data_IF_354508697236
#
_entry.id   IF_354508697236
#
_cell.length_a   1.000
_cell.length_b   1.000
_cell.length_c   1.000
_cell.angle_alpha   90.00
_cell.angle_beta   90.00
_cell.angle_gamma   90.00
#
_symmetry.space_group_name_H-M   'P 1'
#
loop_
_entity.id
_entity.type
_entity.pdbx_description
1 polymer ?
#
# COMPACT_ATOMS: atom_id res chain seq x y z
N UNK A 1 -3.47 46.69 -6.39
CA UNK A 1 -2.54 45.82 -7.25
C UNK A 1 -1.79 46.18 -7.83
N UNK A 2 -0.11 45.82 -7.48
CA UNK A 2 0.76 46.66 -8.36
C UNK A 2 1.09 45.14 -9.40
N UNK A 3 1.35 46.23 -10.93
CA UNK A 3 1.28 45.91 -12.19
C UNK A 3 3.18 45.37 -11.84
N UNK A 4 3.38 43.75 -12.57
CA UNK A 4 4.32 43.35 -12.37
C UNK A 4 4.45 42.83 -14.30
N UNK A 5 5.83 43.27 -14.29
CA UNK A 5 6.54 43.03 -16.01
C UNK A 5 7.12 41.80 -15.90
N UNK A 6 6.72 40.86 -16.65
CA UNK A 6 7.21 39.70 -16.52
C UNK A 6 7.66 39.42 -18.00
N UNK A 7 9.46 38.93 -17.93
CA UNK A 7 10.17 38.98 -19.60
C UNK A 7 10.41 37.43 -19.27
N UNK A 8 9.86 37.14 -20.41
CA UNK A 8 9.84 35.75 -21.15
C UNK A 8 11.11 35.45 -21.87
N UNK A 9 12.44 34.67 -21.62
CA UNK A 9 12.92 34.39 -22.63
C UNK A 9 13.66 33.14 -22.63
N UNK A 10 13.47 32.82 -24.23
CA UNK A 10 13.77 31.29 -24.55
C UNK A 10 14.84 30.84 -24.17
N UNK A 11 15.35 29.91 -23.14
CA UNK A 11 16.81 29.46 -22.83
C UNK A 11 17.66 28.39 -23.57
N UNK A 12 16.41 27.24 -24.13
CA UNK A 12 16.61 26.24 -24.94
C UNK A 12 15.20 25.44 -26.39
N UNK A 13 15.77 25.02 -27.10
CA UNK A 13 14.63 24.96 -28.15
C UNK A 13 14.99 22.78 -28.24
N UNK A 14 13.67 22.41 -27.75
CA UNK A 14 13.35 20.88 -27.44
C UNK A 14 12.90 20.62 -29.01
N UNK A 15 14.09 19.70 -29.89
CA UNK A 15 13.79 19.76 -31.31
C UNK A 15 13.30 18.36 -31.03
N UNK A 16 12.07 17.81 -31.49
CA UNK A 16 11.99 16.45 -31.64
C UNK A 16 12.01 15.75 -33.08
N UNK A 17 13.16 15.28 -33.09
CA UNK A 17 13.73 14.06 -34.38
C UNK A 17 12.59 13.11 -34.62
N UNK A 18 12.78 12.34 -33.44
CA UNK A 18 12.44 11.05 -33.89
C UNK A 18 11.35 10.33 -32.39
N UNK A 19 10.00 10.29 -32.73
CA UNK A 19 8.90 10.15 -31.40
C UNK A 19 9.18 8.78 -30.80
N UNK A 20 9.89 7.83 -31.18
CA UNK A 20 10.85 6.66 -30.86
C UNK A 20 11.46 6.45 -29.47
N UNK A 21 11.94 8.02 -29.95
CA UNK A 21 13.40 7.80 -29.18
C UNK A 21 13.54 9.70 -28.34
N UNK A 22 12.67 9.45 -27.30
CA UNK A 22 12.47 10.97 -26.41
C UNK A 22 13.35 10.82 -25.49
N UNK A 23 13.54 11.69 -24.91
CA UNK A 23 14.72 12.62 -23.61
C UNK A 23 13.71 12.24 -22.37
N UNK A 24 14.00 12.38 -21.25
CA UNK A 24 13.50 12.28 -20.51
C UNK A 24 13.13 13.92 -20.04
N UNK A 25 13.78 14.75 -20.50
CA UNK A 25 13.13 15.89 -20.65
C UNK A 25 12.06 16.45 -21.70
N UNK A 26 12.07 15.66 -22.72
CA UNK A 26 10.87 15.74 -23.90
C UNK A 26 9.93 14.62 -23.04
N UNK A 27 9.61 13.94 -22.23
CA UNK A 27 8.97 13.05 -21.97
C UNK A 27 8.13 13.92 -21.19
N UNK A 28 8.94 14.41 -20.02
CA UNK A 28 8.38 15.33 -18.95
C UNK A 28 7.27 16.67 -20.07
N UNK A 29 7.69 17.36 -20.67
CA UNK A 29 7.15 18.17 -21.29
C UNK A 29 5.82 17.50 -22.07
N UNK A 30 5.73 16.55 -22.24
CA UNK A 30 4.60 16.05 -23.04
C UNK A 30 3.19 15.22 -22.01
N UNK A 31 4.41 14.92 -20.61
CA UNK A 31 2.60 15.00 -19.34
C UNK A 31 2.71 16.17 -18.79
N UNK A 32 3.33 17.26 -19.36
CA UNK A 32 2.92 18.88 -18.79
C UNK A 32 1.96 19.00 -19.59
N UNK A 33 1.73 18.92 -20.78
CA UNK A 33 0.36 19.12 -21.98
C UNK A 33 -0.34 18.57 -21.06
N UNK A 34 -0.42 17.01 -21.24
CA UNK A 34 -1.41 16.03 -20.85
C UNK A 34 -1.88 16.43 -19.35
N UNK A 35 -0.97 16.58 -18.62
CA UNK A 35 -1.84 17.02 -16.98
C UNK A 35 -2.92 18.61 -17.40
N UNK A 36 -1.73 19.25 -18.09
CA UNK A 36 -3.11 20.81 -18.35
C UNK A 36 -4.35 20.28 -19.03
N UNK A 37 -4.31 19.45 -20.20
CA UNK A 37 -5.67 18.53 -20.36
C UNK A 37 -6.68 17.92 -19.98
N UNK A 38 -6.42 17.51 -18.87
CA UNK A 38 -6.56 16.60 -17.92
C UNK A 38 -7.39 16.81 -17.05
N UNK A 39 -6.44 18.31 -16.24
CA UNK A 39 -7.58 19.77 -15.60
C UNK A 39 -8.71 20.45 -16.45
N UNK A 40 -8.60 20.38 -17.42
CA UNK A 40 -9.47 21.39 -18.20
C UNK A 40 -10.93 20.22 -18.53
N UNK A 41 -10.21 19.30 -18.71
CA UNK A 41 -11.45 17.76 -18.15
C UNK A 41 -12.11 18.21 -17.39
N UNK A 42 -12.07 19.00 -16.49
CA UNK A 42 -12.23 19.08 -14.40
C UNK A 42 -11.91 17.55 -13.79
N UNK A 43 -10.87 16.59 -14.10
CA UNK A 43 -10.49 16.12 -13.46
C UNK A 43 -9.15 16.66 -12.37
N UNK A 44 -9.54 16.59 -10.92
CA UNK A 44 -8.73 17.47 -10.32
C UNK A 44 -7.75 16.38 -9.50
N UNK A 45 -6.43 17.18 -9.72
CA UNK A 45 -5.35 16.48 -9.98
C UNK A 45 -5.07 16.05 -8.19
N UNK A 46 -4.60 14.75 -7.29
CA UNK A 46 -4.59 14.96 -5.52
C UNK A 46 -3.09 14.09 -5.98
N UNK A 47 -1.74 14.53 -5.75
CA UNK A 47 -1.07 13.89 -5.52
C UNK A 47 -0.27 13.98 -6.26
N UNK A 48 -0.52 12.14 -7.10
CA UNK A 48 0.05 12.12 -8.90
C UNK A 48 -0.90 11.81 -9.64
N UNK A 49 -2.17 11.87 -8.97
CA UNK A 49 -3.14 11.20 -10.24
C UNK A 49 -4.16 12.08 -10.09
N UNK A 50 -5.36 11.83 -11.62
CA UNK A 50 -5.92 12.92 -11.23
C UNK A 50 -7.56 12.25 -11.27
N UNK A 51 -8.55 12.65 -10.37
CA UNK A 51 -9.73 11.74 -9.80
C UNK A 51 -11.27 13.00 -10.77
N UNK A 52 -11.77 12.18 -10.60
CA UNK A 52 -13.48 12.83 -10.99
C UNK A 52 -14.03 12.85 -9.72
N UNK A 53 -14.49 14.82 -9.36
CA UNK A 53 -14.71 14.77 -8.32
C UNK A 53 -16.48 14.43 -8.28
N UNK A 54 -17.08 15.16 -9.36
CA UNK A 54 -18.67 14.30 -9.44
C UNK A 54 -18.69 13.35 -9.29
N UNK A 55 -17.94 12.01 -10.10
CA UNK A 55 -18.32 10.75 -9.81
C UNK A 55 -17.70 9.84 -8.76
N UNK A 56 -17.89 10.51 -7.44
CA UNK A 56 -17.76 10.43 -5.97
C UNK A 56 -18.41 9.09 -5.48
N UNK A 57 -18.03 8.38 -4.70
CA UNK A 57 -19.22 6.80 -3.96
C UNK A 57 -18.87 7.44 -2.58
N UNK A 58 -20.20 7.25 -2.02
CA UNK A 58 -20.18 7.19 -0.48
C UNK A 58 -20.59 5.86 -0.14
N UNK A 59 -19.65 4.96 1.06
CA UNK A 59 -19.89 3.84 1.96
C UNK A 59 -20.79 3.99 2.73
N UNK A 60 -21.86 3.38 2.65
CA UNK A 60 -22.69 3.63 3.88
C UNK A 60 -22.53 2.73 5.07
N UNK A 61 -22.87 3.11 6.10
CA UNK A 61 -23.03 1.95 7.08
C UNK A 61 -21.27 2.03 7.71
N UNK A 62 -20.34 3.11 7.56
CA UNK A 62 -18.87 2.99 8.07
C UNK A 62 -18.88 4.18 9.33
N UNK A 63 -18.06 3.95 10.26
CA UNK A 63 -17.47 5.33 10.83
C UNK A 63 -16.30 5.30 11.27
N UNK A 64 -15.55 6.39 10.91
CA UNK A 64 -16.01 8.10 9.96
C UNK A 64 -16.77 7.36 8.57
N UNK A 65 -17.67 8.19 8.27
CA UNK A 65 -17.70 7.43 6.56
C UNK A 65 -17.13 8.02 5.41
N UNK A 66 -17.17 7.42 4.75
CA UNK A 66 -16.19 7.45 3.16
C UNK A 66 -16.50 7.37 2.03
N UNK A 67 -15.54 8.43 1.39
CA UNK A 67 -15.72 9.06 0.15
C UNK A 67 -14.44 8.02 -1.01
N UNK A 68 -14.78 7.04 -1.71
CA UNK A 68 -14.16 6.97 -3.08
C UNK A 68 -14.33 8.02 -4.40
N UNK A 69 -13.41 8.17 -4.47
CA UNK A 69 -13.02 9.13 -5.56
C UNK A 69 -12.65 8.39 -6.62
N UNK A 70 -13.15 8.08 -7.80
CA UNK A 70 -12.48 7.61 -8.85
C UNK A 70 -11.99 8.59 -9.45
N UNK A 71 -10.48 7.87 -10.54
CA UNK A 71 -9.47 8.93 -10.51
C UNK A 71 -8.65 7.54 -11.67
N UNK A 72 -7.85 8.52 -12.77
CA UNK A 72 -6.59 7.85 -13.83
C UNK A 72 -5.17 8.13 -12.66
N UNK A 73 -4.30 7.54 -13.06
CA UNK A 73 -2.89 7.34 -13.38
C UNK A 73 -2.83 7.59 -14.63
N UNK A 74 -2.34 9.03 -15.21
CA UNK A 74 -1.75 8.98 -16.97
C UNK A 74 -0.37 9.44 -17.03
N UNK A 75 0.34 8.58 -17.57
CA UNK A 75 1.68 9.14 -17.86
C UNK A 75 2.04 9.17 -19.55
N UNK A 76 2.60 9.74 -20.32
CA UNK A 76 3.48 10.08 -21.87
C UNK A 76 4.43 9.03 -21.42
N UNK A 77 4.72 7.78 -22.31
CA UNK A 77 5.75 6.84 -22.71
C UNK A 77 6.40 6.67 -24.12
N UNK A 78 6.98 6.14 -24.60
CA UNK A 78 7.34 6.02 -25.85
C UNK A 78 7.51 4.26 -26.35
N UNK A 79 6.89 3.55 -26.93
CA UNK A 79 6.42 2.47 -27.40
C UNK A 79 6.56 2.09 -28.75
N UNK A 80 6.89 1.27 -29.66
CA UNK A 80 7.01 0.33 -30.89
C UNK A 80 6.34 1.10 -31.59
N UNK A 81 5.15 1.46 -31.31
CA UNK A 81 3.78 2.36 -31.49
C UNK A 81 3.98 3.87 -31.78
N UNK A 82 5.14 4.16 -31.31
CA UNK A 82 5.59 6.12 -30.73
C UNK A 82 4.76 5.96 -29.41
N UNK A 83 4.48 7.53 -29.53
CA UNK A 83 4.29 8.03 -28.79
C UNK A 83 2.72 8.00 -27.80
N UNK A 84 2.88 7.03 -26.84
CA UNK A 84 1.58 6.35 -26.12
C UNK A 84 1.45 7.14 -24.68
N UNK A 85 0.01 7.30 -24.86
CA UNK A 85 -0.56 7.92 -23.25
C UNK A 85 -1.02 6.62 -22.22
N UNK A 86 -0.16 6.14 -21.56
CA UNK A 86 -0.70 5.52 -20.37
C UNK A 86 -1.36 5.67 -19.36
N UNK A 87 -3.38 5.02 -19.07
CA UNK A 87 -3.50 5.08 -18.31
C UNK A 87 -3.72 4.10 -17.24
N UNK A 88 -4.32 4.10 -16.11
CA UNK A 88 -5.11 3.26 -15.40
C UNK A 88 -5.71 3.81 -14.39
N UNK A 89 -6.94 3.01 -13.86
CA UNK A 89 -7.67 3.03 -12.98
C UNK A 89 -7.23 2.53 -11.81
N UNK A 90 -7.30 4.42 -10.76
CA UNK A 90 -7.27 4.59 -9.87
C UNK A 90 -8.04 5.02 -8.40
N UNK A 91 -8.47 4.80 -7.41
CA UNK A 91 -9.31 5.40 -6.10
C UNK A 91 -8.69 5.61 -5.18
N UNK A 92 -9.49 6.98 -4.87
CA UNK A 92 -8.58 8.07 -3.98
C UNK A 92 -10.08 7.21 -2.88
N UNK A 93 -9.50 7.02 -1.44
CA UNK A 93 -10.51 7.40 -0.50
C UNK A 93 -9.91 8.29 1.11
N UNK A 94 -11.54 8.82 1.35
CA UNK A 94 -11.57 10.05 1.88
C UNK A 94 -12.49 9.69 3.08
N UNK A 95 -12.18 10.07 4.30
CA UNK A 95 -13.07 10.05 5.12
C UNK A 95 -13.45 11.40 5.49
N UNK A 96 -15.14 11.26 5.61
CA UNK A 96 -15.78 12.28 5.66
C UNK A 96 -15.29 13.01 7.27
N UNK A 97 -14.14 12.78 7.46
CA UNK A 97 -13.53 13.42 9.10
C UNK A 97 -12.21 14.51 9.24
N UNK A 98 -11.92 15.27 9.67
CA UNK A 98 -11.47 16.22 9.77
C UNK A 98 -10.19 15.77 10.86
N UNK A 99 -9.19 16.61 10.76
CA UNK A 99 -8.22 16.28 11.73
C UNK A 99 -8.21 16.74 13.05
N UNK A 100 -9.16 17.76 13.23
CA UNK A 100 -10.24 18.62 14.51
C UNK A 100 -10.76 17.08 14.97
N UNK A 101 -11.89 16.71 14.31
CA UNK A 101 -12.52 15.63 14.88
C UNK A 101 -11.93 14.38 15.73
N UNK A 102 -11.33 14.09 14.97
CA UNK A 102 -10.01 13.21 15.53
C UNK A 102 -9.78 13.37 16.72
N UNK A 103 -9.11 14.42 17.19
CA UNK A 103 -8.84 15.66 18.21
C UNK A 103 -9.81 15.48 19.13
N UNK A 104 -10.99 15.90 18.72
CA UNK A 104 -12.02 16.36 19.41
C UNK A 104 -12.53 14.85 20.13
N UNK A 105 -12.65 13.56 19.28
CA UNK A 105 -13.09 12.29 19.75
C UNK A 105 -12.33 11.86 21.02
N UNK A 106 -10.84 11.95 20.89
CA UNK A 106 -9.56 11.87 21.62
C UNK A 106 -9.79 12.45 23.02
N UNK A 107 -10.28 13.65 22.94
CA UNK A 107 -10.51 14.58 24.36
C UNK A 107 -12.23 13.98 25.05
N UNK A 108 -12.76 13.72 23.67
CA UNK A 108 -13.99 13.36 24.99
C UNK A 108 -14.07 11.73 25.56
N UNK A 109 -13.13 10.81 24.92
CA UNK A 109 -12.67 9.57 25.14
C UNK A 109 -11.89 9.43 26.73
N UNK A 110 -11.09 10.64 26.82
CA UNK A 110 -10.01 10.52 27.55
C UNK A 110 -10.45 11.97 28.76
N UNK A 111 -11.42 12.28 29.33
CA UNK A 111 -11.97 13.50 29.57
C UNK A 111 -11.26 14.24 31.04
N UNK A 112 -10.72 12.85 31.71
CA UNK A 112 -9.42 13.18 32.84
C UNK A 112 -8.36 13.28 32.81
N UNK A 113 -8.00 13.32 31.39
CA UNK A 113 -6.96 13.17 30.71
C UNK A 113 -5.61 14.36 31.06
N UNK A 114 -4.48 14.33 31.45
CA UNK A 114 -3.69 16.24 31.38
C UNK A 114 -3.89 16.37 29.99
N UNK A 115 -3.16 17.22 29.99
CA UNK A 115 -2.56 18.33 28.62
C UNK A 115 -1.85 17.55 27.52
N UNK A 116 -1.09 17.08 28.56
CA UNK A 116 0.10 16.62 27.91
C UNK A 116 0.09 15.06 27.40
N UNK A 117 -1.17 14.41 27.97
CA UNK A 117 -1.53 12.66 27.93
C UNK A 117 -2.41 12.60 26.55
N UNK A 118 -3.27 13.96 26.68
CA UNK A 118 -4.15 13.78 25.24
C UNK A 118 -3.29 14.01 24.39
N UNK A 119 -2.00 15.27 24.35
CA UNK A 119 -1.49 15.48 23.32
C UNK A 119 -0.87 14.28 22.50
N UNK A 120 0.10 13.43 23.60
CA UNK A 120 -0.01 12.20 23.24
C UNK A 120 -1.05 10.97 22.51
N UNK A 121 -1.83 11.23 23.16
CA UNK A 121 -2.47 10.55 22.54
C UNK A 121 -3.27 10.76 20.57
N UNK A 122 -3.04 12.04 20.84
CA UNK A 122 -3.35 12.85 19.60
C UNK A 122 -2.04 12.63 18.42
N UNK A 123 -1.31 12.64 18.95
CA UNK A 123 0.22 12.23 18.20
C UNK A 123 0.21 10.44 17.77
N UNK A 124 -0.42 9.76 18.57
CA UNK A 124 -0.20 8.08 18.36
C UNK A 124 -1.61 8.14 17.45
N UNK A 125 -2.31 8.71 17.53
CA UNK A 125 -3.35 8.85 16.19
C UNK A 125 -3.10 9.55 14.86
N UNK A 126 -2.46 10.47 14.90
CA UNK A 126 -2.11 11.55 13.43
C UNK A 126 -1.26 10.83 12.65
N UNK A 127 0.36 10.76 13.84
CA UNK A 127 1.54 10.57 13.08
C UNK A 127 1.60 9.67 12.58
N UNK A 128 2.27 9.98 11.22
CA UNK A 128 2.57 8.80 9.83
C UNK A 128 1.19 8.72 9.04
N UNK A 129 0.12 9.47 9.45
CA UNK A 129 -1.01 8.98 8.77
C UNK A 129 -1.10 10.42 7.84
N UNK A 130 -1.81 10.25 6.44
CA UNK A 130 -1.95 11.47 5.19
C UNK A 130 -2.75 12.17 5.26
N UNK A 131 -2.77 13.33 5.36
CA UNK A 131 -4.06 14.13 5.32
C UNK A 131 -4.25 14.91 3.99
N UNK A 132 -5.73 15.44 3.65
CA UNK A 132 -5.60 16.64 2.42
C UNK A 132 -5.79 17.43 2.91
N UNK A 133 -5.60 18.72 2.67
CA UNK A 133 -5.79 19.91 2.72
C UNK A 133 -7.23 20.78 1.78
N UNK A 134 -7.74 21.30 2.03
CA UNK A 134 -8.81 21.98 1.20
C UNK A 134 -9.06 23.50 0.93
N UNK A 135 -7.93 24.21 1.37
CA UNK A 135 -8.00 25.50 1.55
C UNK A 135 -7.15 25.98 0.37
N UNK A 136 -6.48 25.63 -0.50
CA UNK A 136 -6.39 25.52 -2.02
C UNK A 136 -6.93 25.27 -3.15
N UNK A 137 -6.70 26.07 -4.03
CA UNK A 137 -7.35 25.47 -5.20
C UNK A 137 -7.33 24.13 -5.63
N UNK A 138 -5.92 23.34 -5.45
CA UNK A 138 -5.66 22.61 -5.56
C UNK A 138 -5.46 21.04 -4.53
N UNK A 139 -6.32 20.59 -4.06
CA UNK A 139 -5.91 19.46 -2.65
C UNK A 139 -4.58 19.09 -2.30
N UNK A 140 -3.52 19.63 -1.76
CA UNK A 140 -2.78 18.89 -1.19
C UNK A 140 -2.83 17.88 0.09
N UNK A 141 -1.92 16.80 -0.41
CA UNK A 141 -1.73 15.46 0.35
C UNK A 141 -0.42 15.97 1.67
N UNK A 142 -0.54 16.34 2.64
CA UNK A 142 0.70 15.94 3.66
C UNK A 142 0.62 14.70 4.56
N UNK A 143 1.98 14.15 4.59
CA UNK A 143 2.18 13.12 5.92
C UNK A 143 2.23 14.39 6.89
N UNK A 144 1.60 13.72 8.28
CA UNK A 144 1.44 14.50 9.36
C UNK A 144 2.80 13.35 10.31
N UNK A 145 4.07 14.67 10.84
CA UNK A 145 5.13 14.17 11.46
C UNK A 145 4.54 14.33 12.75
N UNK A 146 3.75 15.06 12.95
CA UNK A 146 3.45 15.38 14.79
C UNK A 146 2.58 16.05 14.80
N UNK A 147 2.39 16.38 16.15
CA UNK A 147 1.57 17.50 16.10
C UNK A 147 2.40 18.84 17.43
N UNK A 148 2.16 20.11 17.03
CA UNK A 148 2.86 21.28 18.24
C UNK A 148 1.65 21.52 19.34
N UNK A 149 1.74 21.04 20.62
CA UNK A 149 0.74 21.64 21.64
C UNK A 149 1.03 22.34 22.48
N UNK A 150 2.21 23.84 21.78
CA UNK A 150 2.34 24.79 21.90
C UNK A 150 2.09 25.72 20.93
N UNK A 151 1.65 25.54 19.82
CA UNK A 151 1.23 26.48 18.91
C UNK A 151 -0.48 26.37 18.73
N UNK A 152 -1.13 27.06 18.05
CA UNK A 152 -2.06 27.30 18.11
C UNK A 152 -2.35 28.04 16.66
N UNK A 153 -3.72 28.08 16.41
CA UNK A 153 -4.41 29.70 15.13
C UNK A 153 -3.85 30.84 15.36
N UNK A 154 -3.85 31.08 17.21
CA UNK A 154 -3.60 32.43 17.52
C UNK A 154 -2.04 32.78 17.49
N UNK A 155 -1.40 31.68 17.45
CA UNK A 155 -0.23 31.82 17.74
C UNK A 155 0.22 32.62 16.54
N UNK A 156 1.51 33.64 16.69
CA UNK A 156 2.27 34.12 15.42
C UNK A 156 3.46 33.61 14.71
N UNK A 157 3.70 33.54 13.34
CA UNK A 157 4.82 33.53 12.89
C UNK A 157 5.39 34.19 11.90
N UNK A 158 6.68 35.06 11.44
CA UNK A 158 7.29 35.72 11.00
C UNK A 158 7.11 35.33 9.40
N UNK A 159 6.34 35.97 8.47
CA UNK A 159 6.72 36.18 6.77
C UNK A 159 7.46 36.21 6.51
N UNK A 160 7.94 35.89 5.17
CA UNK A 160 9.08 35.83 4.46
C UNK A 160 9.61 37.94 4.12
N UNK A 161 8.58 38.80 4.35
CA UNK A 161 8.29 40.16 4.47
C UNK A 161 9.00 40.72 6.03
N UNK A 162 8.90 39.77 6.96
CA UNK A 162 9.20 40.05 8.07
C UNK A 162 8.41 40.05 9.21
N UNK A 163 6.94 40.22 8.51
CA UNK A 163 6.04 40.84 9.53
C UNK A 163 5.51 39.69 10.15
N UNK A 164 4.72 39.94 11.70
CA UNK A 164 4.55 39.07 12.55
C UNK A 164 2.71 38.70 12.10
N UNK A 165 2.48 37.37 11.86
CA UNK A 165 1.47 37.43 11.62
C UNK A 165 0.75 36.12 12.14
N UNK A 166 -0.71 36.10 13.17
CA UNK A 166 -1.04 34.86 13.51
C UNK A 166 -1.73 33.52 12.50
N UNK A 167 -1.28 32.70 12.86
CA UNK A 167 -2.20 31.48 11.54
C UNK A 167 -3.69 31.76 11.29
N UNK A 168 -3.90 32.36 12.36
CA UNK A 168 -5.78 32.78 11.69
C UNK A 168 -5.63 33.98 10.99
N UNK A 169 -5.38 34.79 10.88
CA UNK A 169 -4.77 36.00 10.02
C UNK A 169 -4.45 35.78 8.91
N UNK A 170 -3.41 34.70 8.57
CA UNK A 170 -2.66 34.73 7.53
C UNK A 170 -3.48 33.50 6.62
N UNK A 171 -4.40 32.55 7.16
CA UNK A 171 -5.15 31.96 6.61
C UNK A 171 -6.60 32.63 5.73
N UNK A 172 -7.13 33.57 7.12
CA UNK A 172 -8.03 34.41 6.30
C UNK A 172 -7.67 35.19 4.88
N UNK A 173 -6.21 36.33 5.46
CA UNK A 173 -5.92 36.45 4.34
C UNK A 173 -5.61 36.10 2.68
N UNK A 174 -4.80 35.19 3.02
CA UNK A 174 -4.31 34.46 1.91
C UNK A 174 -5.64 33.38 1.19
N UNK A 175 -6.25 32.91 2.06
CA UNK A 175 -6.90 31.53 1.81
C UNK A 175 -8.25 31.70 1.87
N UNK A 176 -9.23 33.20 1.95
CA UNK A 176 -10.37 33.13 2.64
C UNK A 176 -10.68 32.14 3.54
N UNK A 177 -10.25 32.00 4.57
CA UNK A 177 -10.99 30.52 5.41
C UNK A 177 -10.82 31.16 6.75
N UNK A 178 -12.09 31.23 7.64
CA UNK A 178 -12.30 31.45 8.89
C UNK A 178 -12.01 29.91 9.87
N UNK A 179 -11.31 30.04 10.88
CA UNK A 179 -10.67 29.53 11.69
C UNK A 179 -11.25 29.41 12.91
N UNK A 180 -12.27 28.35 13.59
CA UNK A 180 -12.82 28.50 14.31
C UNK A 180 -12.16 27.80 15.44
N UNK A 181 -10.96 26.73 15.51
CA UNK A 181 -11.20 26.01 16.37
C UNK A 181 -9.75 26.78 17.12
N UNK A 182 -9.89 27.13 17.96
CA UNK A 182 -9.07 28.30 19.06
C UNK A 182 -7.88 27.37 19.81
N UNK A 183 -8.21 26.56 20.23
CA UNK A 183 -7.84 26.05 21.42
C UNK A 183 -6.76 24.70 20.75
N UNK A 184 -6.96 24.56 19.26
CA UNK A 184 -6.50 23.42 18.84
C UNK A 184 -5.41 23.33 18.55
N UNK A 185 -4.17 22.13 18.90
CA UNK A 185 -2.85 21.73 18.59
C UNK A 185 -2.71 22.05 17.02
N UNK A 186 -1.66 23.21 16.64
CA UNK A 186 -1.68 22.52 14.73
C UNK A 186 -0.66 21.25 14.54
N UNK A 187 -1.05 20.57 13.61
CA UNK A 187 -0.38 19.43 13.02
C UNK A 187 1.06 19.79 12.29
N UNK A 188 1.98 19.33 12.59
CA UNK A 188 3.37 19.31 11.72
C UNK A 188 3.25 18.37 10.46
N UNK A 189 3.46 18.85 9.30
CA UNK A 189 4.08 18.11 8.40
C UNK A 189 5.02 18.64 7.54
N UNK A 190 5.89 17.73 6.79
CA UNK A 190 6.78 18.09 5.74
C UNK A 190 6.42 18.51 4.29
N UNK A 191 6.63 19.18 3.68
CA UNK A 191 6.48 19.55 2.09
C UNK A 191 7.70 19.10 1.25
N UNK A 192 7.21 18.77 0.17
CA UNK A 192 8.48 18.04 -0.97
C UNK A 192 10.04 18.58 -0.60
N UNK A 193 10.32 19.90 0.01
CA UNK A 193 11.80 20.29 -0.18
C UNK A 193 11.99 20.61 1.13
N UNK A 194 11.47 19.38 2.04
CA UNK A 194 11.85 19.16 3.55
C UNK A 194 11.44 20.44 4.81
N UNK A 195 10.45 21.71 3.78
CA UNK A 195 9.70 22.14 4.76
C UNK A 195 9.55 21.95 5.77
N UNK A 196 9.45 22.34 7.25
CA UNK A 196 7.88 22.24 8.17
C UNK A 196 7.23 22.80 7.91
N UNK A 197 5.98 22.62 8.01
CA UNK A 197 4.76 23.38 7.50
C UNK A 197 3.46 23.32 8.98
N UNK A 198 3.24 23.95 9.53
CA UNK A 198 1.91 24.06 10.45
C UNK A 198 0.77 24.12 9.94
N UNK A 199 -0.05 23.24 10.20
CA UNK A 199 -1.51 23.10 9.40
C UNK A 199 -2.85 22.91 10.45
N UNK A 200 -3.65 24.02 10.66
CA UNK A 200 -4.76 23.86 11.62
C UNK A 200 -5.35 22.48 11.09
N UNK A 201 -5.86 21.65 12.12
CA UNK A 201 -6.36 20.32 12.25
C UNK A 201 -7.72 20.87 11.12
N UNK A 202 -8.84 21.27 11.73
CA UNK A 202 -9.63 22.03 10.91
C UNK A 202 -9.85 22.02 9.15
N UNK A 203 -8.39 22.08 8.38
CA UNK A 203 -8.60 22.03 7.41
C UNK A 203 -8.09 21.05 6.59
N UNK A 204 -7.40 20.05 7.51
CA UNK A 204 -6.89 18.62 7.30
C UNK A 204 -7.78 17.54 7.21
N UNK A 205 -8.63 16.98 6.17
CA UNK A 205 -9.57 16.04 6.24
C UNK A 205 -8.62 14.80 6.31
N UNK A 206 -8.98 14.08 6.30
CA UNK A 206 -8.59 12.58 7.04
C UNK A 206 -8.49 11.69 5.79
N UNK A 207 -7.37 10.89 5.19
CA UNK A 207 -7.22 10.14 4.18
C UNK A 207 -7.03 8.39 3.96
N UNK A 208 -7.44 7.59 3.12
CA UNK A 208 -7.61 6.49 3.35
C UNK A 208 -7.75 5.10 4.46
N UNK A 209 -7.57 4.12 5.01
CA UNK A 209 -8.80 3.30 5.92
C UNK A 209 -7.69 3.40 7.00
N UNK A 210 -8.12 3.64 8.14
CA UNK A 210 -7.59 3.18 9.76
C UNK A 210 -7.34 2.08 9.95
N UNK A 211 -6.87 1.13 11.01
CA UNK A 211 -6.44 -0.07 10.93
C UNK A 211 -7.93 -0.76 11.34
N UNK A 212 -8.65 0.11 12.40
CA UNK A 212 -9.93 -0.74 12.28
C UNK A 212 -11.02 -1.12 11.60
N UNK A 213 -10.40 0.20 10.40
CA UNK A 213 -11.69 0.21 9.17
C UNK A 213 -11.47 -0.96 7.84
N UNK A 214 -10.02 -1.11 7.86
CA UNK A 214 -9.64 -2.29 7.53
C UNK A 214 -9.50 -3.85 8.45
N UNK A 215 -9.85 -3.74 8.95
CA UNK A 215 -10.44 -4.98 10.12
C UNK A 215 -11.82 -5.36 9.76
N UNK A 216 -12.50 -4.73 9.85
CA UNK A 216 -13.88 -4.70 9.40
C UNK A 216 -14.21 -5.22 7.96
N UNK A 217 -14.71 -6.12 7.91
CA UNK A 217 -14.80 -7.12 6.65
C UNK A 217 -16.03 -6.47 6.05
N UNK A 218 -16.99 -6.21 6.48
CA UNK A 218 -18.34 -5.37 5.76
C UNK A 218 -17.58 -3.96 4.98
N UNK A 219 -16.97 -3.45 5.91
CA UNK A 219 -16.56 -2.26 5.26
C UNK A 219 -15.46 -2.44 4.37
N UNK A 220 -14.73 -3.30 4.23
CA UNK A 220 -13.50 -3.61 3.00
C UNK A 220 -14.09 -4.62 1.87
N UNK A 221 -15.45 -5.56 2.18
CA UNK A 221 -16.18 -6.20 1.16
C UNK A 221 -16.68 -4.85 0.13
N UNK A 222 -17.39 -3.77 0.92
CA UNK A 222 -17.93 -1.94 0.24
C UNK A 222 -17.42 -1.71 -0.52
N UNK A 223 -15.74 -1.21 0.31
CA UNK A 223 -14.49 -0.84 -0.87
C UNK A 223 -14.23 -1.46 -1.89
N UNK A 224 -14.08 -2.63 -1.71
CA UNK A 224 -14.11 -3.85 -2.86
C UNK A 224 -14.54 -3.84 -3.85
N UNK A 225 -15.72 -3.77 -3.75
CA UNK A 225 -17.13 -3.73 -4.63
C UNK A 225 -16.90 -2.48 -5.78
N UNK A 226 -16.13 -1.74 -5.53
CA UNK A 226 -15.78 -0.18 -6.00
C UNK A 226 -14.34 -0.19 -6.69
N UNK A 227 -13.83 -0.99 -5.77
CA UNK A 227 -12.40 -1.24 -6.33
C UNK A 227 -11.51 -1.92 -7.26
N UNK A 228 -11.70 -3.21 -6.45
CA UNK A 228 -11.16 -4.29 -7.80
C UNK A 228 -12.28 -4.33 -8.63
N UNK A 229 -11.65 -4.49 -9.66
CA UNK A 229 -12.31 -4.43 -11.23
C UNK A 229 -11.54 -5.50 -12.22
N UNK A 230 -12.27 -6.40 -12.72
CA UNK A 230 -11.53 -7.18 -13.83
C UNK A 230 -10.99 -6.68 -14.96
N UNK A 231 -10.75 -6.89 -15.65
CA UNK A 231 -9.89 -6.25 -16.54
C UNK A 231 -10.71 -5.76 -17.84
N UNK A 232 -11.66 -6.51 -18.26
CA UNK A 232 -12.49 -5.92 -19.31
C UNK A 232 -12.92 -3.71 -18.41
N UNK A 233 -13.61 -4.30 -17.36
CA UNK A 233 -14.02 -3.06 -16.87
C UNK A 233 -13.02 -2.13 -16.71
N UNK A 234 -11.57 -2.46 -16.56
CA UNK A 234 -10.68 -1.41 -16.49
C UNK A 234 -10.79 -0.47 -17.86
N UNK A 235 -10.65 -1.59 -19.10
CA UNK A 235 -10.80 -0.94 -20.36
C UNK A 235 -11.69 0.04 -20.84
N UNK A 236 -12.97 -0.25 -20.28
CA UNK A 236 -14.09 0.72 -20.39
C UNK A 236 -13.89 1.89 -19.80
N UNK A 237 -13.10 1.92 -18.45
CA UNK A 237 -13.03 3.11 -17.88
C UNK A 237 -11.84 3.95 -18.32
N UNK A 238 -10.51 3.45 -19.39
CA UNK A 238 -9.71 3.86 -19.61
C UNK A 238 -10.23 4.44 -20.71
N UNK A 239 -11.13 4.11 -21.49
CA UNK A 239 -12.02 4.61 -22.72
C UNK A 239 -12.86 5.90 -22.32
N UNK A 240 -13.52 5.61 -21.68
CA UNK A 240 -14.03 6.76 -20.74
C UNK A 240 -13.39 7.90 -20.68
N UNK A 241 -12.18 7.80 -20.29
CA UNK A 241 -11.17 8.88 -19.97
C UNK A 241 -10.57 9.20 -21.11
N UNK A 242 -9.94 8.69 -22.30
CA UNK A 242 -10.42 8.84 -23.89
C UNK A 242 -11.40 10.23 -24.45
N UNK A 243 -12.74 9.39 -24.02
CA UNK A 243 -13.67 9.82 -24.68
C UNK A 243 -13.64 11.70 -23.89
N UNK A 244 -13.73 11.52 -22.39
CA UNK A 244 -13.85 12.66 -22.22
C UNK A 244 -13.20 13.74 -22.21
N UNK A 245 -11.83 13.50 -22.46
CA UNK A 245 -10.04 14.22 -23.24
C UNK A 245 -10.77 15.24 -24.90
N UNK A 246 -11.49 13.85 -25.17
CA UNK A 246 -11.80 13.86 -26.69
C UNK A 246 -13.04 15.15 -27.18
N UNK A 247 -13.78 14.68 -25.87
CA UNK A 247 -15.34 15.59 -25.82
C UNK A 247 -14.98 16.94 -25.55
N UNK A 248 -14.03 16.89 -24.61
CA UNK A 248 -13.83 18.09 -23.63
C UNK A 248 -13.52 19.34 -24.74
N UNK A 249 -13.98 20.57 -25.16
CA UNK A 249 -13.45 21.55 -26.00
C UNK A 249 -11.95 22.15 -25.25
N UNK A 250 -11.77 22.52 -24.45
CA UNK A 250 -10.79 23.15 -23.29
C UNK A 250 -9.66 21.79 -23.49
N UNK A 251 -10.01 20.63 -23.49
CA UNK A 251 -8.59 19.74 -23.03
C UNK A 251 -8.19 20.09 -25.01
N UNK A 252 -9.09 19.47 -25.93
CA UNK A 252 -8.52 19.56 -27.36
C UNK A 252 -7.94 20.63 -27.60
N UNK A 253 -8.59 21.97 -27.27
CA UNK A 253 -7.54 22.93 -27.31
C UNK A 253 -6.12 23.17 -27.03
N UNK A 254 -6.13 22.92 -25.66
CA UNK A 254 -4.76 22.59 -25.30
C UNK A 254 -3.73 21.35 -26.00
N UNK A 255 -4.78 19.68 -26.36
CA UNK A 255 -3.65 19.21 -27.34
C UNK A 255 -3.56 19.54 -28.77
N UNK A 256 -4.27 20.14 -29.28
CA UNK A 256 -4.26 20.64 -30.60
C UNK A 256 -3.49 22.31 -30.97
N UNK A 257 -3.08 22.77 -30.13
CA UNK A 257 -2.43 23.91 -29.57
C UNK A 257 -0.45 23.23 -29.60
N UNK A 258 -0.47 22.56 -28.97
CA UNK A 258 0.63 21.43 -29.10
C UNK A 258 0.90 20.32 -30.14
N UNK A 259 -0.02 20.43 -31.13
CA UNK A 259 0.15 19.39 -32.20
C UNK A 259 -0.24 17.84 -32.04
N UNK A 260 -0.79 18.02 -30.77
CA UNK A 260 -0.98 16.39 -30.16
C UNK A 260 -2.58 16.01 -30.36
N UNK A 261 -2.68 15.02 -30.74
CA UNK A 261 -4.01 14.31 -30.98
C UNK A 261 -3.99 12.88 -30.31
N UNK A 262 -5.23 12.55 -29.46
CA UNK A 262 -5.00 11.24 -28.97
C UNK A 262 -6.08 10.38 -29.72
N UNK A 263 -5.05 9.20 -29.99
CA UNK A 263 -5.94 7.92 -30.53
C UNK A 263 -7.57 7.62 -29.94
N UNK A 264 -8.50 7.44 -30.50
CA UNK A 264 -9.79 6.46 -30.12
C UNK A 264 -9.55 5.16 -29.83
N UNK A 265 -8.82 4.78 -29.86
CA UNK A 265 -8.90 3.35 -29.65
C UNK A 265 -7.21 2.84 -28.74
N UNK A 266 -6.90 1.64 -28.00
CA UNK A 266 -6.08 1.77 -27.38
C UNK A 266 -4.94 1.05 -28.10
N UNK A 267 -3.69 1.26 -28.05
CA UNK A 267 -2.67 0.32 -28.68
C UNK A 267 -3.16 -1.22 -29.13
N UNK A 268 -2.69 -1.54 -30.30
CA UNK A 268 -2.58 -2.79 -30.76
C UNK A 268 -0.80 -3.17 -30.66
N UNK A 269 -0.58 -4.68 -30.04
CA UNK A 269 0.96 -4.96 -29.91
C UNK A 269 0.65 -6.71 -30.23
N UNK A 270 1.59 -7.04 -31.21
CA UNK A 270 1.65 -8.66 -31.62
C UNK A 270 1.78 -9.14 -30.12
N UNK A 271 1.38 -9.71 -29.64
CA UNK A 271 1.97 -11.10 -28.16
C UNK A 271 2.29 -11.87 -28.56
N UNK A 272 3.42 -12.53 -27.65
CA UNK A 272 4.15 -13.91 -28.43
C UNK A 272 3.36 -14.61 -26.97
N UNK A 273 2.66 -15.51 -26.93
CA UNK A 273 2.34 -16.46 -25.82
C UNK A 273 3.38 -17.58 -25.85
N UNK A 274 3.82 -17.43 -24.43
CA UNK A 274 5.36 -18.22 -23.91
C UNK A 274 4.25 -19.48 -23.53
N UNK A 275 4.82 -21.27 -23.77
CA UNK A 275 4.47 -22.46 -23.76
C UNK A 275 4.44 -21.94 -21.87
N UNK A 276 3.49 -22.82 -21.63
CA UNK A 276 3.49 -22.97 -20.17
C UNK A 276 4.40 -23.87 -19.26
N UNK A 277 4.75 -23.29 -18.50
CA UNK A 277 5.59 -24.18 -17.20
C UNK A 277 5.01 -25.72 -16.97
N UNK A 278 5.79 -26.63 -17.08
CA UNK A 278 5.02 -27.91 -16.57
C UNK A 278 5.91 -28.15 -15.47
N UNK A 279 5.36 -28.96 -15.07
CA UNK A 279 5.52 -28.92 -13.50
C UNK A 279 5.56 -30.93 -13.47
N UNK A 280 6.71 -31.52 -12.99
CA UNK A 280 7.73 -32.98 -13.13
C UNK A 280 6.95 -33.52 -11.69
N UNK A 281 5.81 -34.57 -11.39
CA UNK A 281 5.39 -34.53 -9.97
C UNK A 281 5.41 -35.98 -9.86
N UNK A 282 5.93 -36.37 -9.07
CA UNK A 282 5.96 -38.19 -8.62
C UNK A 282 4.31 -38.04 -7.81
N UNK A 283 3.74 -39.18 -8.25
CA UNK A 283 1.98 -39.66 -8.43
C UNK A 283 2.32 -41.21 -7.61
N UNK A 284 1.44 -41.57 -7.42
CA UNK A 284 1.30 -43.11 -6.57
C UNK A 284 0.91 -43.68 -7.77
N UNK A 285 1.47 -44.84 -7.82
CA UNK A 285 1.09 -45.79 -9.29
C UNK A 285 -0.19 -46.25 -9.24
N UNK A 286 -1.01 -45.93 -7.68
CA UNK A 286 -2.48 -46.19 -7.80
C UNK A 286 -3.79 -45.40 -8.51
N UNK A 287 -2.60 -44.20 -8.88
CA UNK A 287 -3.74 -43.25 -9.64
C UNK A 287 -3.35 -43.10 -11.01
N UNK A 288 -2.80 -44.14 -11.59
CA UNK A 288 -2.55 -43.99 -13.22
C UNK A 288 -3.58 -44.61 -13.73
N UNK A 289 -4.85 -44.82 -12.98
CA UNK A 289 -6.11 -45.16 -13.48
C UNK A 289 -7.43 -43.93 -13.55
N UNK A 290 -6.36 -43.13 -12.51
CA UNK A 290 -7.21 -41.90 -12.38
C UNK A 290 -7.23 -40.97 -13.10
N UNK A 291 -6.03 -41.09 -14.53
CA UNK A 291 -5.13 -40.18 -15.10
C UNK A 291 -5.72 -40.87 -16.49
N UNK A 292 -6.01 -42.03 -16.82
CA UNK A 292 -6.59 -42.96 -17.93
C UNK A 292 -8.04 -42.31 -18.33
N UNK A 293 -8.77 -41.90 -17.05
CA UNK A 293 -9.98 -41.50 -16.91
C UNK A 293 -10.10 -40.05 -17.30
N UNK A 294 -9.19 -38.94 -17.37
CA UNK A 294 -8.75 -37.77 -17.12
C UNK A 294 -8.52 -36.94 -15.81
N UNK A 295 -8.71 -37.71 -14.77
CA UNK A 295 -8.86 -37.46 -13.32
C UNK A 295 -7.37 -37.07 -12.55
N UNK A 296 -6.53 -37.21 -13.13
CA UNK A 296 -5.54 -37.68 -12.42
C UNK A 296 -3.64 -37.31 -13.17
N UNK A 297 -2.94 -37.15 -12.38
CA UNK A 297 -1.57 -36.92 -13.39
C UNK A 297 -0.74 -38.17 -13.37
N UNK A 298 -0.13 -38.54 -14.75
CA UNK A 298 1.10 -39.60 -14.68
C UNK A 298 2.33 -39.01 -14.02
N UNK A 299 2.72 -39.61 -12.99
CA UNK A 299 4.30 -40.12 -12.80
C UNK A 299 5.35 -39.61 -13.99
N UNK A 300 5.83 -38.30 -13.45
CA UNK A 300 6.56 -37.69 -14.48
C UNK A 300 6.52 -37.21 -15.56
N UNK A 301 4.97 -37.03 -15.75
CA UNK A 301 3.81 -36.35 -17.08
C UNK A 301 4.04 -34.99 -16.31
N UNK A 302 4.14 -33.49 -17.65
CA UNK A 302 4.26 -32.35 -17.16
C UNK A 302 2.72 -32.14 -17.34
N UNK A 303 2.27 -31.06 -16.06
CA UNK A 303 1.08 -30.57 -15.45
C UNK A 303 0.73 -29.39 -15.73
N UNK A 304 -0.17 -29.00 -16.73
CA UNK A 304 -0.88 -27.91 -16.82
C UNK A 304 -1.28 -27.01 -15.70
N UNK A 305 -0.65 -25.85 -15.48
CA UNK A 305 -0.85 -25.30 -14.09
C UNK A 305 -2.44 -24.56 -13.98
N UNK A 306 -3.09 -24.05 -15.49
CA UNK A 306 -4.05 -23.72 -15.40
C UNK A 306 -5.40 -24.59 -15.20
N UNK A 307 -5.48 -26.14 -15.21
CA UNK A 307 -6.33 -26.65 -14.81
C UNK A 307 -6.10 -27.66 -13.31
N UNK A 308 -5.16 -27.23 -12.48
CA UNK A 308 -4.98 -28.14 -11.77
C UNK A 308 -5.33 -27.15 -10.42
N UNK A 309 -6.47 -27.54 -9.01
CA UNK A 309 -6.51 -27.58 -7.60
C UNK A 309 -4.65 -27.76 -7.39
N UNK A 310 -3.94 -26.42 -7.44
CA UNK A 310 -2.44 -27.37 -6.51
C UNK A 310 -2.11 -27.65 -5.46
N UNK A 311 -2.91 -27.17 -4.61
CA UNK A 311 -3.33 -27.40 -3.11
C UNK A 311 -3.58 -28.93 -2.79
N UNK A 312 -4.62 -29.25 -3.65
CA UNK A 312 -5.14 -30.75 -4.11
C UNK A 312 -4.18 -31.52 -4.43
N UNK A 313 -3.14 -31.17 -5.32
CA UNK A 313 -2.57 -32.10 -6.04
C UNK A 313 -2.02 -32.35 -5.32
N UNK A 314 -0.59 -31.08 -4.51
CA UNK A 314 -0.03 -31.34 -3.16
C UNK A 314 0.05 -32.18 -2.13
N UNK A 315 -1.43 -31.53 -1.55
CA UNK A 315 -1.62 -32.76 -0.57
C UNK A 315 -1.85 -34.11 -1.20
N UNK A 316 -2.63 -34.56 -2.12
CA UNK A 316 -3.20 -35.70 -2.32
C UNK A 316 -2.28 -36.25 -3.60
N UNK A 317 -1.89 -35.86 -4.39
CA UNK A 317 -1.45 -36.79 -5.37
C UNK A 317 0.57 -37.24 -5.56
N UNK A 318 0.86 -35.94 -5.20
CA UNK A 318 2.35 -35.51 -5.03
C UNK A 318 3.02 -36.94 -3.68
N UNK A 319 3.96 -37.73 -4.00
CA UNK A 319 3.94 -38.45 -3.06
C UNK A 319 5.80 -38.32 -3.00
N UNK A 320 6.48 -37.25 -3.52
CA UNK A 320 8.03 -36.80 -3.44
C UNK A 320 8.13 -35.70 -4.22
N UNK A 321 9.31 -35.02 -3.99
CA UNK A 321 9.92 -34.23 -4.84
C UNK A 321 11.35 -34.65 -5.21
N UNK A 322 11.37 -34.30 -6.49
CA UNK A 322 13.06 -34.79 -7.18
C UNK A 322 14.40 -34.11 -6.30
N UNK A 323 14.01 -33.24 -5.51
CA UNK A 323 15.11 -32.92 -4.71
C UNK A 323 14.30 -32.43 -3.35
N UNK A 324 15.38 -33.03 -2.23
CA UNK A 324 14.72 -33.14 -1.47
C UNK A 324 15.78 -33.09 -0.07
N UNK A 325 15.68 -31.88 0.42
CA UNK A 325 16.37 -31.91 1.67
C UNK A 325 15.66 -32.01 2.98
N UNK A 326 15.83 -32.98 3.61
CA UNK A 326 14.76 -33.32 4.74
C UNK A 326 14.97 -32.49 6.28
N UNK A 327 14.32 -32.46 6.75
CA UNK A 327 14.16 -31.63 8.24
C UNK A 327 15.60 -32.05 9.41
N UNK A 328 16.31 -32.09 9.24
CA UNK A 328 17.50 -33.19 10.10
C UNK A 328 17.54 -32.47 11.06
N UNK A 329 18.14 -30.89 10.68
CA UNK A 329 18.47 -30.29 11.97
C UNK A 329 17.15 -28.89 12.02
N UNK A 330 16.13 -28.79 12.82
CA UNK A 330 14.77 -28.18 12.66
C UNK A 330 14.76 -27.70 14.50
N UNK A 331 14.66 -26.65 14.34
CA UNK A 331 13.79 -26.03 16.18
C UNK A 331 12.25 -26.07 16.02
N UNK A 332 11.42 -25.39 17.00
CA UNK A 332 10.48 -24.73 17.32
C UNK A 332 10.23 -24.26 18.45
N UNK A 333 10.06 -23.03 18.11
CA UNK A 333 10.41 -21.83 19.22
C UNK A 333 8.39 -21.77 19.50
N UNK A 334 8.62 -21.38 20.74
CA UNK A 334 6.48 -21.08 21.06
C UNK A 334 7.15 -20.42 22.46
N UNK A 335 6.18 -19.29 22.70
CA UNK A 335 5.69 -19.15 24.30
C UNK A 335 5.50 -20.74 25.29
N UNK A 336 5.75 -20.16 26.83
CA UNK A 336 4.91 -21.61 27.68
C UNK A 336 3.53 -21.42 27.62
N UNK A 337 2.58 -20.36 27.26
CA UNK A 337 1.45 -20.65 27.51
C UNK A 337 0.83 -21.27 25.92
N UNK A 338 1.70 -21.54 25.07
CA UNK A 338 1.21 -22.21 24.10
C UNK A 338 1.47 -23.86 23.56
N UNK A 339 2.27 -24.16 24.81
CA UNK A 339 2.81 -25.40 24.72
C UNK A 339 2.32 -26.72 24.63
N UNK A 340 0.57 -26.35 24.79
CA UNK A 340 -0.12 -27.23 24.01
C UNK A 340 -0.73 -27.46 22.89
N UNK A 341 -0.50 -26.38 21.87
CA UNK A 341 0.04 -26.44 20.39
C UNK A 341 1.16 -27.24 19.68
N UNK A 342 1.87 -27.30 20.46
CA UNK A 342 3.04 -28.59 20.02
C UNK A 342 2.62 -29.83 19.54
N UNK A 343 2.30 -30.52 20.08
CA UNK A 343 1.67 -32.30 19.97
C UNK A 343 1.02 -32.10 18.53
N UNK A 344 -0.23 -31.32 18.17
CA UNK A 344 -0.90 -31.21 17.14
C UNK A 344 0.26 -30.86 16.09
N UNK A 345 0.65 -29.75 16.29
CA UNK A 345 1.46 -29.47 15.06
C UNK A 345 3.02 -30.67 14.59
N UNK A 346 3.45 -30.95 15.53
CA UNK A 346 4.44 -32.00 15.09
C UNK A 346 3.82 -33.19 14.68
N UNK A 347 2.69 -33.91 15.31
CA UNK A 347 2.20 -34.91 14.43
C UNK A 347 2.00 -34.78 12.86
N UNK A 348 1.34 -32.99 12.43
CA UNK A 348 0.96 -33.10 11.46
C UNK A 348 1.75 -32.87 10.49
N UNK A 349 3.03 -32.00 10.84
CA UNK A 349 4.50 -31.96 10.26
C UNK A 349 5.05 -33.50 10.16
N UNK A 350 5.14 -34.37 11.06
CA UNK A 350 5.66 -35.30 10.92
C UNK A 350 4.75 -36.52 9.65
N UNK A 351 3.67 -36.15 9.41
CA UNK A 351 2.65 -37.12 9.02
C UNK A 351 2.60 -37.06 7.79
N UNK A 352 3.00 -35.44 7.70
CA UNK A 352 3.85 -34.88 5.98
C UNK A 352 4.59 -34.85 5.66
N UNK A 353 5.83 -35.01 6.50
CA UNK A 353 7.03 -35.14 6.37
C UNK A 353 7.35 -36.88 5.57
N UNK A 354 6.48 -37.92 6.47
CA UNK A 354 6.60 -39.36 5.89
C UNK A 354 5.90 -39.07 4.29
N UNK A 355 4.52 -39.05 4.53
CA UNK A 355 3.77 -39.18 3.48
C UNK A 355 4.46 -38.47 1.81
N UNK A 356 5.22 -37.58 1.62
CA UNK A 356 6.04 -37.09 1.21
C UNK A 356 7.36 -37.33 0.56
N UNK A 357 8.05 -38.55 1.61
CA UNK A 357 9.09 -39.43 1.49
C UNK A 357 10.06 -37.99 2.02
N UNK A 358 10.06 -37.09 2.89
CA UNK A 358 11.26 -36.41 3.11
C UNK A 358 11.29 -36.48 4.72
N UNK A 359 12.64 -36.48 4.45
CA UNK A 359 13.10 -37.35 5.81
C UNK A 359 13.53 -36.25 6.90
N UNK A 360 13.34 -36.97 7.99
CA UNK A 360 12.89 -35.60 9.24
C UNK A 360 13.13 -36.36 10.13
N UNK A 361 14.20 -35.21 11.46
CA UNK A 361 14.50 -35.90 12.92
C UNK A 361 13.15 -34.96 13.82
N UNK A 362 12.92 -35.30 15.04
CA UNK A 362 12.22 -35.03 15.77
C UNK A 362 12.87 -33.13 16.28
N UNK A 363 11.98 -32.15 16.29
CA UNK A 363 12.43 -31.05 16.52
C UNK A 363 13.23 -30.79 17.48
N UNK A 364 14.13 -29.88 18.28
CA UNK A 364 13.85 -29.24 18.86
C UNK A 364 13.15 -28.11 19.43
N UNK A 365 12.89 -28.31 20.47
CA UNK A 365 11.65 -27.52 21.56
C UNK A 365 12.19 -26.57 22.66
N UNK A 366 12.27 -24.94 22.07
CA UNK A 366 12.69 -24.02 23.07
C UNK A 366 11.33 -23.35 23.37
N UNK A 367 11.24 -23.23 24.39
CA UNK A 367 10.00 -22.31 25.44
C UNK A 367 11.12 -21.06 25.52
N UNK A 368 10.35 -19.70 25.29
CA UNK A 368 10.43 -18.39 25.37
C UNK A 368 9.47 -17.44 26.16
N UNK A 369 9.92 -17.21 27.19
CA UNK A 369 8.97 -16.74 28.66
C UNK A 369 9.08 -15.08 28.07
N UNK A 370 10.25 -14.38 27.18
CA UNK A 370 9.99 -13.18 27.00
C UNK A 370 8.28 -12.08 26.37
N UNK A 371 8.03 -11.14 26.82
CA UNK A 371 6.71 -10.67 26.41
C UNK A 371 6.64 -9.51 25.40
N UNK A 372 8.03 -9.16 25.04
CA UNK A 372 8.23 -7.71 24.27
C UNK A 372 8.69 -8.44 23.08
N UNK A 373 8.47 -7.87 21.72
CA UNK A 373 9.42 -8.47 20.51
C UNK A 373 11.10 -8.32 20.69
N UNK A 374 12.27 -7.67 21.22
CA UNK A 374 13.35 -7.37 21.24
C UNK A 374 13.46 -8.18 22.16
N UNK A 375 13.06 -8.70 23.22
CA UNK A 375 13.95 -9.61 24.23
C UNK A 375 13.61 -10.87 23.79
N UNK A 376 12.20 -11.25 23.26
CA UNK A 376 12.10 -12.53 22.37
C UNK A 376 13.02 -13.05 21.67
N UNK A 377 13.06 -12.16 20.32
CA UNK A 377 14.58 -12.11 19.56
C UNK A 377 15.82 -12.55 20.46
N UNK A 378 16.17 -11.84 21.06
CA UNK A 378 17.39 -11.94 21.71
C UNK A 378 17.40 -13.22 22.74
N UNK A 379 16.86 -13.64 23.23
CA UNK A 379 16.61 -14.49 23.59
C UNK A 379 16.32 -16.14 23.09
N UNK A 380 15.76 -15.95 21.90
CA UNK A 380 15.97 -16.55 20.88
C UNK A 380 17.67 -17.02 20.21
N UNK A 381 17.88 -15.66 19.58
CA UNK A 381 19.45 -15.51 19.76
C UNK A 381 20.63 -16.44 20.36
N UNK A 382 20.36 -16.43 21.44
CA UNK A 382 20.92 -17.08 22.79
C UNK A 382 20.90 -18.56 22.85
N UNK A 383 19.58 -18.72 22.49
CA UNK A 383 19.48 -20.21 22.47
C UNK A 383 19.75 -21.02 21.25
N UNK A 384 19.99 -19.81 20.12
CA UNK A 384 20.16 -20.80 18.75
C UNK A 384 22.20 -21.00 19.19
N UNK A 385 22.88 -20.20 19.60
CA UNK A 385 23.65 -20.23 20.00
C UNK A 385 24.27 -21.46 21.19
N UNK A 386 23.98 -21.99 21.65
CA UNK A 386 23.73 -23.33 22.33
C UNK A 386 23.81 -24.38 21.36
N UNK A 387 22.73 -24.45 20.19
CA UNK A 387 22.86 -25.31 19.47
C UNK A 387 24.17 -26.11 18.74
N UNK A 388 24.15 -27.22 18.69
CA UNK A 388 25.67 -27.68 18.26
C UNK A 388 26.45 -27.24 16.67
N UNK A 389 25.03 -27.34 16.14
CA UNK A 389 25.03 -26.66 14.53
C UNK A 389 23.65 -26.16 14.12
N UNK A 390 24.18 -25.42 12.89
CA UNK A 390 22.94 -24.44 12.92
C UNK A 390 21.56 -25.03 12.49
N UNK A 391 20.90 -25.07 12.50
CA UNK A 391 19.43 -25.19 12.32
C UNK A 391 19.04 -25.20 10.35
N UNK A 392 18.45 -26.01 9.77
CA UNK A 392 18.09 -26.10 8.24
C UNK A 392 16.96 -24.87 8.57
N UNK A 393 16.28 -25.07 9.35
CA UNK A 393 14.82 -24.54 9.48
C UNK A 393 14.15 -23.86 11.02
N UNK A 394 13.91 -22.85 11.44
CA UNK A 394 13.15 -22.76 12.57
C UNK A 394 11.77 -21.88 12.29
N UNK A 395 10.90 -22.85 13.12
CA UNK A 395 9.41 -22.94 13.14
C UNK A 395 9.30 -21.79 14.41
N UNK A 396 8.28 -20.85 14.11
CA UNK A 396 8.24 -19.85 15.37
C UNK A 396 6.80 -19.54 15.30
N UNK A 397 6.01 -20.39 16.81
CA UNK A 397 4.24 -19.96 16.96
C UNK A 397 4.74 -18.79 17.62
N UNK A 398 3.91 -17.50 17.01
CA UNK A 398 3.93 -16.55 17.41
C UNK A 398 2.90 -16.29 18.39
N UNK A 399 3.73 -15.32 19.52
CA UNK A 399 2.35 -14.89 20.52
C UNK A 399 1.11 -14.61 20.18
N UNK A 400 -0.02 -14.67 21.08
CA UNK A 400 -0.90 -14.05 20.58
C UNK A 400 -1.42 -12.84 20.86
N UNK A 401 -2.43 -12.26 20.55
CA UNK A 401 -2.53 -11.06 20.80
C UNK A 401 -2.12 -9.45 19.84
N UNK A 402 -2.33 -8.31 20.01
CA UNK A 402 -2.24 -7.66 19.06
C UNK A 402 -1.20 -6.77 18.61
N UNK A 403 0.42 -7.95 19.23
CA UNK A 403 1.49 -6.98 18.65
C UNK A 403 2.42 -7.94 17.99
N UNK A 404 1.37 -9.59 17.57
CA UNK A 404 1.81 -10.80 17.15
C UNK A 404 2.80 -10.26 15.82
N UNK A 405 2.29 -9.03 14.77
CA UNK A 405 2.82 -8.59 13.86
C UNK A 405 4.57 -7.88 14.17
N UNK A 406 4.17 -7.11 15.31
CA UNK A 406 5.75 -6.84 15.75
C UNK A 406 6.77 -8.06 15.69
N UNK A 407 6.44 -8.87 16.63
CA UNK A 407 7.41 -10.29 16.71
C UNK A 407 7.91 -10.75 15.45
N UNK A 408 6.85 -11.68 14.53
CA UNK A 408 7.10 -11.40 12.96
C UNK A 408 7.94 -10.55 12.35
N UNK A 409 7.90 -8.95 12.64
CA UNK A 409 8.53 -7.99 12.02
C UNK A 409 10.26 -8.05 12.46
N UNK A 410 10.01 -8.50 14.17
CA UNK A 410 11.72 -8.65 14.85
C UNK A 410 12.17 -10.20 14.38
N UNK A 411 11.32 -10.86 14.20
CA UNK A 411 12.18 -12.08 14.04
C UNK A 411 12.43 -12.06 12.40
N UNK A 412 12.13 -11.64 11.25
CA UNK A 412 12.34 -11.38 10.14
C UNK A 412 13.05 -10.30 9.94
N UNK A 413 13.32 -9.27 10.86
CA UNK A 413 14.72 -8.45 10.67
C UNK A 413 16.02 -9.23 10.91
N UNK A 414 15.79 -9.91 11.83
CA UNK A 414 17.27 -11.05 12.54
C UNK A 414 17.80 -11.87 11.53
N UNK A 415 16.85 -12.77 11.66
CA UNK A 415 16.61 -14.13 10.70
C UNK A 415 16.80 -13.96 9.56
N UNK A 416 16.47 -13.03 8.64
CA UNK A 416 16.86 -12.77 7.10
C UNK A 416 17.96 -11.88 7.07
N UNK A 417 18.02 -10.90 7.61
CA UNK A 417 19.05 -9.76 7.03
C UNK A 417 20.51 -9.99 8.25
N UNK A 418 20.23 -10.33 9.49
CA UNK A 418 21.28 -10.30 10.87
C UNK A 418 22.31 -10.93 10.15
N UNK A 419 23.26 -11.43 11.32
CA UNK A 419 24.48 -12.18 11.47
C UNK A 419 23.58 -13.57 11.27
N UNK A 420 22.67 -14.27 11.87
CA UNK A 420 22.45 -15.76 12.30
C UNK A 420 21.32 -16.17 10.94
N UNK A 421 21.67 -15.44 9.96
CA UNK A 421 20.44 -15.58 9.08
C UNK A 421 20.26 -17.09 8.61
N UNK A 422 18.76 -17.66 9.07
CA UNK A 422 18.18 -18.76 8.83
C UNK A 422 16.81 -19.05 8.27
N UNK A 423 16.82 -19.76 7.43
CA UNK A 423 15.10 -20.07 7.06
C UNK A 423 13.97 -19.92 8.36
N UNK A 424 13.69 -19.05 8.09
CA UNK A 424 12.29 -18.99 9.56
C UNK A 424 10.88 -19.12 8.93
N UNK A 425 10.24 -20.18 9.34
CA UNK A 425 8.65 -19.51 9.08
C UNK A 425 7.49 -19.81 10.58
N UNK A 426 6.56 -18.76 10.31
CA UNK A 426 6.11 -17.69 11.49
C UNK A 426 4.27 -18.50 11.56
N UNK A 427 4.19 -18.51 12.63
CA UNK A 427 2.45 -19.36 12.49
C UNK A 427 1.78 -18.60 13.57
N UNK A 428 0.73 -18.48 13.50
CA UNK A 428 0.23 -17.31 14.21
C UNK A 428 -0.63 -18.29 15.22
N UNK A 429 -0.42 -18.36 17.05
CA UNK A 429 -1.08 -19.00 17.24
C UNK A 429 -2.28 -19.59 17.51
N UNK A 430 -2.83 -18.42 16.79
CA UNK A 430 -4.54 -18.00 16.74
C UNK A 430 -5.22 -19.71 15.54
N UNK A 431 -4.07 -19.83 14.54
CA UNK A 431 -4.41 -20.30 13.40
C UNK A 431 -4.07 -22.15 13.43
N UNK A 432 -3.40 -22.22 14.58
CA UNK A 432 -3.10 -23.74 15.23
C UNK A 432 -4.33 -24.24 16.38
#
# INVERSE_FOLDING_TARGET
PGRYRVTITAKKELRIVDERCLTEEQRMYFNIILNKALREANLQPMGRFYYNPSAKFEVANCSPPLQLFPGYFTSVTVTESGLTMMSDVKHRILQSQFASDVMEYIAKQNPGASKEQRLFYVIEALKGKVVMTRHTLHPTLYRVEGVDGSLTIDSTFKQRNGEEISFRDYFKKQYNQDLAKKDMPLLIAQHRKKRTVFLPAELCMMTGLTDKLKSDFRVMTAVAAHTRMIPKKRFEKNDKLVELLQENPKSLEVLHNWGLEIGSSAVEAEGRQVDQAHLRVMTRSDDLKAVEDGKGVKAGQDIDFQRINFPHLIQRQVVGFQRVKGFQKWVVIHQERDKSLLDGLKDSIGEQLQTKKMGGQEPKVISISAMNPADFVASMLEEMKKLPARPDIILVILPRGPHSDAFYAKIKEEFCTGRMACPTQCIKADTL
#
